data_IF_636212526670
#
_entry.id   IF_636212526670
#
_cell.length_a   1.000
_cell.length_b   1.000
_cell.length_c   1.000
_cell.angle_alpha   90.00
_cell.angle_beta   90.00
_cell.angle_gamma   90.00
#
_symmetry.space_group_name_H-M   'P 1'
#
loop_
_entity.id
_entity.type
_entity.pdbx_description
1 polymer ?
#
# COMPACT_ATOMS: atom_id res chain seq x y z
N UNK A 1 -1.93 -11.80 -21.01
CA UNK A 1 -2.54 -10.38 -20.85
C UNK A 1 -2.20 -9.97 -18.87
N UNK A 2 -0.75 -8.96 -18.86
CA UNK A 2 -0.83 -8.48 -17.34
C UNK A 2 -1.93 -8.17 -16.71
N UNK A 3 -2.32 -8.73 -15.66
CA UNK A 3 -3.15 -7.76 -15.08
C UNK A 3 -2.93 -6.44 -14.92
N UNK A 4 -1.95 -5.95 -15.17
CA UNK A 4 -1.90 -4.51 -14.80
C UNK A 4 -2.18 -3.69 -16.06
N UNK A 5 -1.97 -3.40 -17.48
CA UNK A 5 -2.68 -2.64 -18.31
C UNK A 5 -4.19 -3.22 -18.22
N UNK A 6 -4.36 -4.46 -18.10
CA UNK A 6 -5.64 -4.98 -18.52
C UNK A 6 -6.51 -4.30 -17.14
N UNK A 7 -6.24 -3.97 -16.20
CA UNK A 7 -6.77 -3.48 -15.27
C UNK A 7 -6.95 -2.19 -15.23
N UNK A 8 -6.23 -1.56 -15.24
CA UNK A 8 -6.10 -0.36 -15.89
C UNK A 8 -7.23 0.48 -17.41
N UNK A 9 -7.11 -0.51 -18.25
CA UNK A 9 -8.20 -0.57 -19.42
C UNK A 9 -9.34 -0.75 -19.06
N UNK A 10 -9.91 -1.67 -18.28
CA UNK A 10 -11.48 -1.91 -18.30
C UNK A 10 -11.90 -0.73 -16.98
N UNK A 11 -10.97 -0.20 -16.03
CA UNK A 11 -11.40 0.71 -15.05
C UNK A 11 -11.49 1.92 -16.13
N UNK A 12 -10.51 2.06 -16.69
CA UNK A 12 -10.92 3.59 -17.66
C UNK A 12 -11.95 3.36 -18.75
N UNK A 13 -12.59 2.06 -18.87
CA UNK A 13 -13.82 1.94 -19.58
C UNK A 13 -15.03 2.25 -18.52
N UNK A 14 -14.82 1.62 -17.28
CA UNK A 14 -16.14 1.86 -16.70
C UNK A 14 -15.98 3.63 -16.19
N UNK A 15 -14.85 3.96 -15.82
CA UNK A 15 -14.77 5.06 -15.60
C UNK A 15 -15.86 6.20 -17.29
N UNK A 16 -15.52 5.75 -18.22
CA UNK A 16 -15.99 6.68 -19.40
C UNK A 16 -17.63 5.98 -19.41
N UNK A 17 -18.20 4.93 -19.03
CA UNK A 17 -19.47 4.38 -18.84
C UNK A 17 -20.28 5.45 -17.19
N UNK A 18 -19.48 5.61 -16.60
CA UNK A 18 -19.92 6.71 -15.44
C UNK A 18 -19.57 7.89 -15.43
N UNK A 19 -19.08 8.48 -16.62
CA UNK A 19 -18.91 9.82 -16.99
C UNK A 19 -19.78 10.67 -17.19
N UNK A 20 -20.95 10.21 -17.87
CA UNK A 20 -22.13 11.43 -17.77
C UNK A 20 -22.61 11.76 -16.45
N UNK A 21 -22.73 10.65 -15.71
CA UNK A 21 -22.86 11.54 -14.28
C UNK A 21 -21.90 11.88 -13.59
N UNK A 22 -20.79 11.85 -13.88
CA UNK A 22 -19.74 12.19 -13.47
C UNK A 22 -19.45 13.80 -13.58
N UNK A 23 -19.67 14.10 -15.13
CA UNK A 23 -19.26 15.65 -15.10
C UNK A 23 -20.05 16.37 -14.75
N UNK A 24 -20.66 16.60 -13.63
CA UNK A 24 -21.34 17.47 -13.08
C UNK A 24 -20.40 18.87 -12.46
N UNK A 25 -21.10 20.33 -13.52
CA UNK A 25 -19.23 20.91 -13.07
C UNK A 25 -19.24 21.46 -11.68
N UNK A 26 -19.13 20.79 -10.24
CA UNK A 26 -18.78 20.95 -9.22
C UNK A 26 -18.12 19.87 -8.65
N UNK A 27 -17.73 18.54 -9.70
CA UNK A 27 -17.25 17.73 -8.89
C UNK A 27 -15.53 17.80 -9.20
N UNK A 28 -14.91 17.99 -8.11
CA UNK A 28 -13.12 18.17 -7.74
C UNK A 28 -12.59 17.01 -9.16
N UNK A 29 -12.24 16.80 -9.70
CA UNK A 29 -11.09 15.89 -10.33
C UNK A 29 -11.38 14.51 -9.91
N UNK A 30 -11.27 13.34 -10.77
CA UNK A 30 -11.80 12.00 -10.31
C UNK A 30 -10.56 11.72 -9.64
N UNK A 31 -10.73 11.31 -8.15
CA UNK A 31 -10.15 10.73 -7.31
C UNK A 31 -10.12 8.93 -7.54
N UNK A 32 -9.01 8.36 -7.72
CA UNK A 32 -9.55 6.91 -7.83
C UNK A 32 -8.90 6.25 -6.22
N UNK A 33 -10.10 6.24 -5.60
CA UNK A 33 -10.11 5.50 -4.71
C UNK A 33 -10.69 4.34 -4.26
N UNK A 34 -9.85 3.17 -4.39
CA UNK A 34 -10.21 1.64 -4.01
C UNK A 34 -10.09 1.69 -2.71
N UNK A 35 -11.03 0.99 -1.60
CA UNK A 35 -10.94 0.75 -0.59
C UNK A 35 -9.99 -0.61 -0.34
N UNK A 36 -9.48 -0.05 0.88
CA UNK A 36 -8.22 -1.11 1.51
C UNK A 36 -8.42 -1.86 2.22
N UNK A 37 -8.58 -3.03 2.27
CA UNK A 37 -8.98 -3.75 3.56
C UNK A 37 -9.09 -5.48 3.43
N UNK A 38 -8.08 -5.89 2.89
CA UNK A 38 -7.56 -7.32 3.21
C UNK A 38 -6.22 -7.77 3.14
N UNK A 39 -5.79 -8.70 3.74
CA UNK A 39 -4.60 -9.82 4.22
C UNK A 39 -3.39 -9.27 3.73
N UNK A 40 -2.51 -7.71 3.87
CA UNK A 40 -0.95 -8.15 4.19
C UNK A 40 -0.40 -8.55 3.05
N UNK A 41 -0.44 -9.21 2.18
CA UNK A 41 0.43 -9.38 1.15
C UNK A 41 -0.12 -8.71 -0.88
N UNK A 42 -1.60 -8.19 -0.40
CA UNK A 42 -2.03 -7.31 -1.63
C UNK A 42 -2.02 -5.67 -1.65
N UNK A 43 -1.60 -5.42 -0.79
CA UNK A 43 -1.15 -3.55 -0.50
C UNK A 43 -0.25 -3.48 -1.49
N UNK A 44 1.21 -4.29 -1.62
CA UNK A 44 2.37 -3.46 -2.24
C UNK A 44 1.70 -3.65 -3.83
N UNK A 45 1.16 -4.37 -4.03
CA UNK A 45 0.53 -4.43 -5.86
C UNK A 45 -0.71 -3.14 -5.94
N UNK A 46 -0.99 -2.51 -5.49
CA UNK A 46 -2.01 -1.41 -5.28
C UNK A 46 -1.36 -0.24 -5.74
N UNK A 47 -0.45 0.19 -4.94
CA UNK A 47 0.24 1.64 -5.35
C UNK A 47 0.97 1.34 -7.43
N UNK A 48 1.34 -0.02 -7.00
CA UNK A 48 1.74 0.10 -8.48
C UNK A 48 0.62 0.03 -9.97
N UNK A 49 -0.44 -0.48 -9.73
CA UNK A 49 -1.77 -0.42 -10.15
C UNK A 49 -1.97 1.18 -10.46
N UNK A 50 -2.13 1.70 -9.32
CA UNK A 50 -2.60 2.77 -9.58
C UNK A 50 -1.87 4.37 -10.02
N UNK A 51 -0.34 3.66 -9.75
CA UNK A 51 0.25 4.84 -10.95
C UNK A 51 0.53 4.27 -12.23
N UNK A 52 0.13 3.56 -12.43
CA UNK A 52 0.21 2.80 -14.03
C UNK A 52 -1.30 3.17 -15.06
N UNK A 53 -2.31 3.08 -13.84
CA UNK A 53 -3.28 3.69 -14.31
C UNK A 53 -3.48 4.80 -14.64
N UNK A 54 -2.85 5.80 -13.79
CA UNK A 54 -3.26 7.52 -13.90
C UNK A 54 -2.22 7.88 -15.44
N UNK A 55 -0.94 6.76 -15.48
CA UNK A 55 -0.28 7.33 -16.97
C UNK A 55 -1.02 6.45 -18.06
N UNK A 56 -1.70 5.41 -17.59
CA UNK A 56 -2.64 4.99 -18.83
C UNK A 56 -4.22 6.11 -19.25
N UNK A 57 -4.19 6.61 -18.33
CA UNK A 57 -5.44 7.77 -18.08
C UNK A 57 -5.08 8.61 -19.17
N UNK A 58 -3.90 9.04 -18.97
CA UNK A 58 -3.14 10.87 -18.50
C UNK A 58 -2.65 10.27 -21.03
N UNK A 59 -2.25 8.70 -21.34
CA UNK A 59 -2.12 8.29 -22.50
C UNK A 59 -3.33 8.41 -23.42
N UNK A 60 -4.32 7.66 -22.55
CA UNK A 60 -5.56 7.83 -23.52
C UNK A 60 -6.32 9.02 -23.93
N UNK A 61 -6.27 10.65 -22.68
CA UNK A 61 -6.56 11.60 -22.94
C UNK A 61 -6.03 12.16 -24.13
N UNK A 62 -4.40 11.83 -24.29
CA UNK A 62 -3.78 12.52 -25.46
C UNK A 62 -3.86 11.89 -26.99
N UNK A 63 -5.20 10.32 -26.85
CA UNK A 63 -5.55 10.25 -28.19
C UNK A 63 -6.56 10.68 -27.89
N UNK A 64 -7.59 10.83 -27.27
CA UNK A 64 -8.76 11.57 -27.54
C UNK A 64 -8.38 12.78 -27.75
N UNK A 65 -7.24 13.78 -27.30
CA UNK A 65 -7.36 15.43 -27.81
C UNK A 65 -7.09 15.43 -29.43
N UNK A 66 -5.82 14.56 -29.67
CA UNK A 66 -6.01 13.74 -30.98
C UNK A 66 -6.51 13.40 -32.21
N UNK A 67 -7.55 13.00 -31.59
CA UNK A 67 -8.81 12.47 -32.74
C UNK A 67 -8.35 11.03 -32.86
N UNK A 68 -7.48 10.16 -32.15
CA UNK A 68 -7.24 8.54 -31.87
C UNK A 68 -8.57 8.45 -31.88
N UNK A 69 -9.08 8.39 -30.57
CA UNK A 69 -10.00 7.88 -29.73
C UNK A 69 -11.51 9.29 -30.05
N UNK A 70 -12.49 8.57 -30.88
CA UNK A 70 -13.41 9.94 -31.28
C UNK A 70 -14.88 9.31 -31.40
N UNK A 71 -14.86 7.87 -30.67
CA UNK A 71 -16.46 7.14 -30.76
C UNK A 71 -17.22 7.89 -29.20
N UNK A 72 -18.48 8.42 -29.64
CA UNK A 72 -19.32 9.17 -28.35
C UNK A 72 -19.43 8.79 -27.04
N UNK A 73 -18.46 7.59 -26.62
CA UNK A 73 -18.20 7.23 -25.42
C UNK A 73 -17.31 7.97 -24.52
N UNK A 74 -15.90 8.34 -25.16
CA UNK A 74 -14.77 8.67 -24.63
C UNK A 74 -14.83 9.98 -24.40
N UNK A 75 -14.59 10.32 -23.01
CA UNK A 75 -14.37 11.72 -22.45
C UNK A 75 -13.10 11.71 -21.99
N UNK A 76 -12.54 12.79 -22.53
CA UNK A 76 -11.39 13.34 -21.35
C UNK A 76 -11.14 13.59 -20.04
N UNK A 77 -10.72 12.89 -19.25
CA UNK A 77 -10.57 12.82 -18.09
C UNK A 77 -9.74 13.75 -17.14
N UNK A 78 -9.88 14.33 -16.52
CA UNK A 78 -8.93 15.62 -15.85
C UNK A 78 -8.46 14.79 -14.82
N UNK A 79 -7.17 14.55 -14.77
CA UNK A 79 -6.10 13.75 -13.17
C UNK A 79 -5.39 15.77 -13.12
N UNK A 80 -5.53 15.45 -11.90
CA UNK A 80 -4.93 16.49 -11.34
C UNK A 80 -3.79 16.46 -10.15
N UNK A 81 -4.43 15.07 -9.09
CA UNK A 81 -3.60 15.06 -7.91
C UNK A 81 -3.83 13.32 -8.14
N UNK A 82 -2.63 12.73 -7.57
CA UNK A 82 -1.88 11.36 -7.36
C UNK A 82 -1.38 11.34 -6.05
N UNK A 83 -2.53 10.90 -4.83
CA UNK A 83 -1.68 10.09 -3.57
C UNK A 83 -1.46 9.31 -3.61
N UNK A 84 -0.07 8.77 -2.78
CA UNK A 84 0.36 7.24 -2.37
C UNK A 84 0.62 7.19 -0.92
N UNK A 85 0.12 6.22 -0.18
CA UNK A 85 0.33 5.89 1.54
C UNK A 85 1.05 4.60 0.97
N UNK A 86 2.57 4.81 1.73
CA UNK A 86 3.36 3.35 2.12
C UNK A 86 2.90 2.37 0.82
N UNK A 87 3.44 3.14 -0.23
CA UNK A 87 3.46 2.71 -1.29
C UNK A 87 4.65 1.45 -1.89
N UNK A 88 4.94 0.14 -1.89
CA UNK A 88 5.40 -0.32 -2.90
C UNK A 88 5.91 -0.15 -4.21
N UNK A 89 6.58 0.83 -4.86
CA UNK A 89 7.02 1.49 -5.90
C UNK A 89 7.56 0.71 -6.80
N UNK A 90 9.19 0.93 -6.37
CA UNK A 90 9.80 0.37 -7.36
C UNK A 90 11.09 -0.38 -6.26
N UNK A 91 11.16 -1.84 -6.65
CA UNK A 91 11.85 -2.76 -6.30
C UNK A 91 13.14 -2.39 -6.03
N UNK A 92 13.92 -2.13 -7.49
CA UNK A 92 15.61 -1.78 -7.65
C UNK A 92 15.94 -0.88 -6.43
N UNK A 93 14.83 0.28 -6.00
CA UNK A 93 15.52 1.70 -5.17
C UNK A 93 14.88 0.76 -3.82
N UNK A 94 13.88 -0.27 -3.47
CA UNK A 94 13.08 -0.08 -2.35
C UNK A 94 14.01 -1.56 -1.30
N UNK A 95 14.50 -2.67 -2.31
CA UNK A 95 14.44 -3.74 -1.62
C UNK A 95 15.37 -3.83 -0.52
N UNK A 96 16.51 -2.83 -0.45
CA UNK A 96 17.76 -2.69 0.32
C UNK A 96 16.87 -2.10 1.69
N UNK A 97 15.89 -1.39 1.50
CA UNK A 97 15.73 -0.88 2.99
C UNK A 97 15.01 -2.26 4.00
N UNK A 98 14.63 -3.26 3.04
CA UNK A 98 13.86 -4.26 4.02
C UNK A 98 15.22 -5.34 4.79
N UNK A 99 16.56 -5.00 4.94
CA UNK A 99 17.58 -5.32 5.46
C UNK A 99 17.96 -3.65 6.50
N UNK A 100 18.37 -2.74 5.54
CA UNK A 100 18.61 -1.43 6.45
C UNK A 100 17.45 -1.18 7.62
N UNK A 101 16.13 -1.02 7.70
CA UNK A 101 15.13 -0.36 8.31
C UNK A 101 15.28 -1.10 9.11
N UNK A 102 14.95 -2.13 10.21
CA UNK A 102 14.48 -3.18 10.61
C UNK A 102 16.19 -3.36 11.25
N UNK A 103 17.14 -3.52 10.62
CA UNK A 103 18.45 -3.49 11.80
C UNK A 103 18.89 -1.79 12.20
N UNK A 104 18.48 -0.60 11.44
CA UNK A 104 18.71 0.63 12.18
C UNK A 104 17.40 1.34 11.38
N UNK A 105 16.60 1.78 12.96
CA UNK A 105 15.04 2.79 12.18
C UNK A 105 14.94 3.92 13.37
N UNK A 106 14.09 5.02 13.15
CA UNK A 106 14.04 5.76 14.11
C UNK A 106 13.20 5.49 15.23
N UNK A 107 13.02 4.02 15.78
CA UNK A 107 12.25 3.88 17.06
C UNK A 107 13.19 2.92 18.22
N UNK A 108 14.71 3.00 17.33
CA UNK A 108 15.79 2.39 18.14
C UNK A 108 15.91 0.68 18.32
N UNK A 109 15.54 0.44 17.59
CA UNK A 109 14.48 -1.39 17.60
C UNK A 109 15.50 -1.94 16.91
N UNK A 110 15.93 -3.23 17.01
CA UNK A 110 16.50 -3.88 16.17
C UNK A 110 16.41 -5.17 16.07
N UNK A 111 15.57 -5.23 15.06
CA UNK A 111 14.71 -6.18 14.96
C UNK A 111 15.28 -7.28 13.99
N UNK A 112 16.51 -7.15 12.98
CA UNK A 112 17.16 -7.78 13.05
C UNK A 112 18.48 -7.79 13.07
N UNK A 113 19.28 -9.42 13.60
CA UNK A 113 20.61 -9.13 14.36
C UNK A 113 21.59 -8.80 12.91
N UNK A 114 22.65 -8.75 13.68
CA UNK A 114 24.00 -8.42 12.49
C UNK A 114 24.07 -9.58 11.38
N UNK A 115 23.91 -10.42 12.14
CA UNK A 115 24.29 -11.90 11.03
C UNK A 115 23.42 -11.67 9.54
N UNK A 116 21.92 -11.63 10.27
CA UNK A 116 20.84 -11.53 9.44
C UNK A 116 20.83 -10.11 8.60
N UNK A 117 20.85 -9.30 8.91
CA UNK A 117 21.70 -7.78 8.04
C UNK A 117 22.39 -8.21 7.09
N UNK A 118 23.85 -8.65 7.69
CA UNK A 118 25.28 -9.06 6.31
C UNK A 118 24.63 -10.12 5.51
N UNK A 119 23.69 -11.30 6.32
CA UNK A 119 23.29 -11.93 5.26
C UNK A 119 22.57 -11.10 4.14
N UNK A 120 21.61 -10.60 4.32
CA UNK A 120 20.56 -9.76 3.19
C UNK A 120 21.65 -8.90 2.37
N UNK A 121 22.33 -7.99 2.99
CA UNK A 121 23.32 -7.42 2.35
C UNK A 121 23.60 -7.95 1.01
N UNK A 122 24.51 -9.13 1.87
CA UNK A 122 25.56 -9.95 0.50
C UNK A 122 24.56 -10.15 -0.58
N UNK A 123 23.25 -10.92 0.04
CA UNK A 123 22.44 -11.33 -1.28
C UNK A 123 22.08 -10.88 -2.20
N UNK A 124 21.92 -9.41 -1.54
CA UNK A 124 21.43 -7.40 -2.03
C UNK A 124 22.63 -7.32 -3.40
N UNK A 125 23.91 -7.66 -2.83
CA UNK A 125 24.81 -6.98 -3.59
C UNK A 125 25.59 -7.66 -4.29
N UNK A 126 26.09 -9.29 -3.86
CA UNK A 126 26.71 -10.00 -4.92
C UNK A 126 26.34 -9.79 -6.31
N UNK A 127 27.54 -10.05 -6.95
CA UNK A 127 27.67 -10.46 -8.20
C UNK A 127 26.70 -11.72 -8.47
N UNK A 128 25.53 -11.44 -9.55
CA UNK A 128 24.38 -11.92 -9.90
C UNK A 128 23.00 -11.87 -8.62
N UNK A 129 23.34 -11.39 -7.57
CA UNK A 129 22.52 -11.08 -6.52
C UNK A 129 21.23 -10.04 -6.97
N UNK A 130 20.55 -9.94 -6.33
CA UNK A 130 19.03 -9.36 -6.16
C UNK A 130 18.92 -8.18 -6.90
N UNK A 131 20.36 -7.33 -6.71
CA UNK A 131 19.91 -6.21 -7.55
C UNK A 131 20.19 -6.62 -9.37
N UNK A 132 21.43 -6.73 -9.45
CA UNK A 132 21.37 -7.93 -10.73
C UNK A 132 20.28 -8.56 -11.70
N UNK A 133 19.64 -9.37 -10.27
CA UNK A 133 18.54 -9.75 -10.70
C UNK A 133 17.17 -8.91 -11.26
N UNK A 134 16.88 -7.41 -10.45
CA UNK A 134 15.74 -7.05 -10.37
C UNK A 134 16.39 -5.84 -12.21
N UNK A 135 17.83 -5.85 -12.39
CA UNK A 135 18.15 -4.98 -13.11
C UNK A 135 17.72 -5.88 -14.99
N UNK A 136 17.92 -7.30 -14.67
CA UNK A 136 18.22 -8.20 -15.70
C UNK A 136 16.57 -8.45 -15.81
N UNK A 137 15.61 -8.52 -14.85
CA UNK A 137 14.12 -8.53 -14.80
C UNK A 137 13.97 -6.96 -15.54
N UNK A 138 13.95 -5.94 -15.53
CA UNK A 138 13.36 -4.48 -16.20
C UNK A 138 14.13 -4.73 -17.62
N UNK A 139 14.76 -5.30 -17.70
CA UNK A 139 16.34 -5.26 -18.97
C UNK A 139 15.19 -6.25 -20.22
N UNK A 140 14.72 -7.65 -19.44
CA UNK A 140 14.21 -8.61 -20.04
C UNK A 140 12.75 -8.08 -20.51
N UNK A 141 12.01 -7.13 -19.13
CA UNK A 141 10.60 -6.66 -19.68
C UNK A 141 10.60 -5.55 -20.72
N UNK A 142 11.62 -4.54 -21.22
CA UNK A 142 11.60 -3.65 -21.61
C UNK A 142 11.71 -4.48 -23.16
N UNK A 143 12.55 -5.10 -23.51
CA UNK A 143 12.62 -5.98 -24.65
C UNK A 143 12.03 -7.16 -25.09
N UNK A 144 11.18 -7.52 -24.24
CA UNK A 144 10.71 -8.63 -24.74
C UNK A 144 8.70 -8.38 -24.51
N UNK A 145 8.71 -7.60 -23.62
CA UNK A 145 7.40 -7.11 -23.20
C UNK A 145 6.86 -5.49 -22.55
N UNK A 146 7.33 -4.73 -24.07
CA UNK A 146 7.56 -3.06 -23.95
C UNK A 146 6.12 -2.52 -23.37
N UNK A 147 5.11 -3.08 -23.73
CA UNK A 147 3.63 -2.65 -23.08
C UNK A 147 3.42 -3.54 -21.83
N UNK A 148 3.93 -4.00 -21.00
CA UNK A 148 3.89 -4.50 -19.80
C UNK A 148 2.75 -5.54 -19.81
N UNK A 149 2.20 -6.29 -21.43
CA UNK A 149 1.40 -7.01 -21.10
C UNK A 149 1.17 -8.52 -20.81
N UNK A 150 2.50 -8.71 -20.01
CA UNK A 150 2.38 -9.83 -18.83
C UNK A 150 2.13 -11.56 -20.11
N UNK A 151 2.35 -11.35 -21.20
CA UNK A 151 2.11 -12.28 -22.35
C UNK A 151 3.37 -12.98 -22.35
N UNK A 152 4.44 -12.44 -22.18
CA UNK A 152 5.69 -12.92 -21.97
C UNK A 152 6.12 -13.90 -21.11
N UNK A 153 6.13 -15.13 -21.18
CA UNK A 153 6.21 -16.37 -20.61
C UNK A 153 7.75 -15.77 -19.78
N UNK A 154 8.46 -15.93 -20.62
CA UNK A 154 10.14 -15.54 -20.37
C UNK A 154 10.32 -14.52 -19.32
N UNK A 155 9.51 -13.10 -19.43
CA UNK A 155 9.65 -12.16 -18.32
C UNK A 155 8.87 -12.61 -17.19
N UNK A 156 7.65 -12.97 -17.69
CA UNK A 156 6.64 -13.45 -16.38
C UNK A 156 7.94 -14.48 -15.37
N UNK A 157 8.25 -15.88 -15.85
CA UNK A 157 8.87 -16.65 -15.20
C UNK A 157 10.42 -16.05 -14.18
N UNK A 158 11.01 -15.28 -15.12
CA UNK A 158 12.32 -14.28 -14.81
C UNK A 158 11.98 -13.15 -13.49
N UNK A 159 10.85 -12.46 -13.60
CA UNK A 159 10.65 -11.69 -12.50
C UNK A 159 9.37 -11.78 -11.49
N UNK A 160 8.58 -13.32 -11.66
CA UNK A 160 8.33 -13.87 -10.56
C UNK A 160 9.43 -14.78 -9.47
N UNK A 161 10.94 -15.75 -10.60
CA UNK A 161 11.94 -15.89 -9.46
C UNK A 161 12.31 -14.48 -9.15
N UNK A 162 12.62 -13.22 -9.56
CA UNK A 162 13.35 -12.42 -8.66
C UNK A 162 12.37 -11.82 -7.52
N UNK A 163 10.82 -11.90 -7.79
CA UNK A 163 10.00 -11.65 -6.52
C UNK A 163 10.27 -12.90 -5.41
N UNK A 164 10.15 -13.66 -5.64
CA UNK A 164 10.43 -14.92 -4.64
C UNK A 164 11.92 -15.22 -4.02
N UNK A 165 13.10 -14.71 -5.10
CA UNK A 165 14.19 -14.01 -4.11
C UNK A 165 14.38 -13.45 -3.03
N UNK A 166 13.50 -11.92 -3.59
CA UNK A 166 13.53 -10.83 -2.78
C UNK A 166 12.99 -11.59 -1.26
N UNK A 167 11.30 -12.24 -1.99
CA UNK A 167 10.67 -13.00 -0.08
C UNK A 167 11.43 -13.87 0.56
N UNK A 168 12.32 -14.59 -0.37
CA UNK A 168 13.02 -15.68 0.93
C UNK A 168 14.47 -14.63 1.32
N UNK A 169 15.18 -14.08 0.52
CA UNK A 169 16.39 -13.54 1.32
C UNK A 169 16.01 -11.95 1.79
N UNK A 170 15.21 -11.43 1.95
CA UNK A 170 15.20 -10.08 2.63
C UNK A 170 13.76 -10.05 2.88
N UNK A 171 12.55 -10.38 3.31
CA UNK A 171 11.65 -10.60 3.87
C UNK A 171 11.60 -11.22 4.86
N UNK A 172 11.50 -12.97 4.24
CA UNK A 172 11.73 -13.70 5.42
C UNK A 172 12.35 -13.53 6.22
N UNK A 173 13.59 -13.46 6.57
CA UNK A 173 14.45 -12.83 7.89
C UNK A 173 13.86 -12.46 8.55
N UNK A 174 13.13 -11.39 8.45
CA UNK A 174 12.69 -10.19 9.25
C UNK A 174 11.44 -11.25 10.05
N UNK A 175 10.43 -12.02 8.69
CA UNK A 175 9.62 -12.39 9.55
C UNK A 175 9.50 -13.51 10.35
N UNK A 176 10.46 -14.47 10.33
CA UNK A 176 10.80 -15.54 10.19
C UNK A 176 11.25 -14.97 12.12
N UNK A 177 11.68 -13.58 12.77
CA UNK A 177 12.07 -13.32 13.95
C UNK A 177 10.66 -13.28 14.47
N UNK A 178 9.32 -13.76 14.50
CA UNK A 178 7.67 -13.74 14.77
C UNK A 178 7.75 -12.35 15.72
N UNK A 179 9.27 -11.37 16.66
CA UNK A 179 9.19 -10.35 17.43
C UNK A 179 8.24 -9.35 16.92
N UNK A 180 7.95 -8.62 15.59
CA UNK A 180 7.32 -7.44 15.43
C UNK A 180 6.18 -7.53 14.01
N UNK A 181 5.48 -6.55 14.17
CA UNK A 181 4.67 -6.50 12.87
C UNK A 181 4.65 -6.24 11.74
N UNK A 182 4.29 -7.09 11.00
CA UNK A 182 4.70 -6.89 9.12
C UNK A 182 4.40 -5.40 8.80
N UNK A 183 3.62 -4.15 9.17
CA UNK A 183 2.81 -3.60 8.94
C UNK A 183 2.66 -2.29 9.64
N UNK A 184 3.76 -2.27 11.15
CA UNK A 184 3.68 -1.55 12.44
C UNK A 184 4.93 -2.24 12.98
N UNK A 185 6.21 -2.20 12.94
CA UNK A 185 7.59 -2.75 13.38
C UNK A 185 7.73 -2.60 14.84
N UNK A 186 6.78 -1.74 15.32
CA UNK A 186 6.73 -1.49 16.65
C UNK A 186 5.29 -1.95 17.66
N UNK A 187 4.50 -2.79 17.23
CA UNK A 187 3.60 -3.81 17.38
C UNK A 187 4.36 -5.55 17.24
N UNK A 188 3.42 -6.37 18.21
CA UNK A 188 3.81 -7.86 17.86
C UNK A 188 3.29 -8.25 16.29
N UNK A 189 4.18 -8.82 16.37
CA UNK A 189 3.39 -10.01 15.16
C UNK A 189 2.02 -10.66 14.35
N UNK A 190 1.78 -10.70 15.99
CA UNK A 190 -0.03 -10.64 15.83
C UNK A 190 -0.55 -9.37 15.61
N UNK A 191 0.02 -8.69 14.56
CA UNK A 191 -0.29 -6.80 14.75
C UNK A 191 -1.64 -6.46 14.94
N UNK A 192 -2.78 -6.17 16.01
CA UNK A 192 -4.00 -6.01 16.32
C UNK A 192 -4.44 -4.52 15.41
N UNK A 193 -3.56 -3.94 14.86
CA UNK A 193 -4.17 -2.69 14.44
C UNK A 193 -3.71 -2.40 12.59
N UNK A 194 -4.62 -1.61 12.07
CA UNK A 194 -6.09 -1.43 12.12
C UNK A 194 -7.16 -2.74 12.45
N UNK A 195 -7.99 -2.71 12.85
CA UNK A 195 -9.40 -3.79 13.38
C UNK A 195 -9.63 -3.63 12.01
N UNK A 196 -9.79 -5.33 11.57
CA UNK A 196 -10.47 -5.32 10.32
C UNK A 196 -12.11 -5.62 10.42
N UNK A 197 -13.00 -4.86 11.20
CA UNK A 197 -14.58 -4.80 11.49
C UNK A 197 -15.14 -4.38 10.08
N UNK A 198 -14.57 -3.67 9.27
CA UNK A 198 -15.37 -3.67 7.79
C UNK A 198 -16.13 -5.11 7.42
N UNK A 199 -14.87 -6.55 7.53
CA UNK A 199 -15.78 -7.72 6.88
C UNK A 199 -16.54 -7.81 7.46
N UNK A 200 -17.00 -7.74 9.15
CA UNK A 200 -17.96 -8.09 9.53
C UNK A 200 -19.52 -7.52 9.17
N UNK A 201 -19.09 -6.19 9.06
CA UNK A 201 -20.32 -4.83 8.73
C UNK A 201 -20.74 -5.04 7.22
N UNK A 202 -19.73 -5.74 6.20
CA UNK A 202 -20.26 -5.92 4.88
C UNK A 202 -21.06 -7.39 4.78
N UNK A 203 -20.51 -7.96 5.53
CA UNK A 203 -21.08 -9.29 5.94
C UNK A 203 -22.67 -9.55 6.15
N UNK A 204 -23.17 -8.46 6.47
CA UNK A 204 -24.38 -8.60 7.07
C UNK A 204 -25.22 -8.36 5.95
N UNK A 205 -26.65 -9.19 6.01
CA UNK A 205 -27.59 -9.28 5.40
C UNK A 205 -28.12 -8.49 4.82
N UNK A 206 -28.22 -7.07 6.17
CA UNK A 206 -28.91 -5.89 5.73
C UNK A 206 -28.14 -5.04 4.57
N UNK A 207 -26.73 -5.31 4.94
CA UNK A 207 -25.89 -4.33 4.38
C UNK A 207 -26.14 -4.69 3.02
N UNK A 208 -25.52 -6.35 2.61
CA UNK A 208 -25.86 -6.61 1.10
C UNK A 208 -26.82 -6.19 0.81
N UNK A 209 -28.08 -6.41 1.24
CA UNK A 209 -29.13 -5.85 0.69
C UNK A 209 -29.29 -4.55 -0.14
N UNK A 210 -28.77 -3.09 1.15
CA UNK A 210 -29.13 -1.96 0.72
C UNK A 210 -27.78 -1.62 0.05
N UNK A 211 -26.79 -2.75 -0.45
CA UNK A 211 -25.73 -2.00 -1.36
C UNK A 211 -26.10 -2.62 -3.00
N UNK A 212 -27.27 -3.98 -2.38
CA UNK A 212 -27.84 -4.67 -3.60
C UNK A 212 -26.81 -6.12 -4.17
N UNK A 213 -25.90 -6.34 -3.72
CA UNK A 213 -25.28 -7.14 -3.21
C UNK A 213 -25.45 -8.76 -3.05
N UNK A 214 -25.21 -9.76 -4.00
CA UNK A 214 -26.01 -11.07 -3.88
C UNK A 214 -25.06 -12.03 -3.40
N UNK A 215 -23.42 -11.78 -3.22
CA UNK A 215 -23.06 -12.47 -2.55
C UNK A 215 -22.44 -11.86 -1.43
N UNK A 216 -21.33 -12.54 -0.49
CA UNK A 216 -20.63 -12.84 0.79
C UNK A 216 -19.52 -11.77 0.28
N UNK A 217 -18.94 -10.90 1.33
CA UNK A 217 -17.76 -9.66 1.02
C UNK A 217 -16.67 -10.77 1.35
N UNK A 218 -15.64 -10.98 0.66
CA UNK A 218 -14.21 -10.82 0.83
C UNK A 218 -13.86 -9.43 0.92
N UNK A 219 -12.64 -9.40 2.05
CA UNK A 219 -12.04 -8.22 1.41
C UNK A 219 -10.45 -8.02 0.59
N UNK A 220 -10.58 -9.24 0.32
CA UNK A 220 -9.09 -9.61 -0.81
C UNK A 220 -10.07 -10.65 -1.10
N UNK A 221 -9.07 -11.43 -2.79
CA UNK A 221 -9.11 -12.46 -3.57
C UNK A 221 -7.68 -13.25 -3.57
N UNK A 222 -7.78 -14.51 -3.64
CA UNK A 222 -6.38 -14.95 -3.20
C UNK A 222 -6.09 -15.18 -4.73
N UNK A 223 -7.00 -15.41 -5.95
CA UNK A 223 -7.15 -15.76 -7.16
C UNK A 223 -6.52 -14.70 -8.17
N UNK A 224 -7.08 -13.58 -7.73
CA UNK A 224 -6.41 -12.51 -8.37
C UNK A 224 -5.18 -11.83 -8.00
N UNK A 225 -5.02 -12.48 -6.58
CA UNK A 225 -3.10 -12.26 -6.00
C UNK A 225 -2.35 -13.03 -6.98
N UNK A 226 -2.42 -14.14 -6.64
CA UNK A 226 -2.18 -15.46 -8.10
C UNK A 226 -1.72 -14.59 -9.40
N UNK A 227 -2.83 -14.05 -9.58
CA UNK A 227 -2.66 -13.97 -11.44
C UNK A 227 -1.52 -12.49 -11.40
N UNK A 228 -1.20 -11.43 -10.62
CA UNK A 228 -0.72 -10.95 -10.54
C UNK A 228 1.20 -11.10 -10.10
N UNK A 229 0.80 -12.71 -9.01
CA UNK A 229 2.16 -13.25 -9.00
C UNK A 229 2.47 -14.13 -10.03
N UNK A 230 1.61 -14.58 -10.82
CA UNK A 230 1.83 -15.50 -12.07
C UNK A 230 2.89 -14.52 -13.42
N UNK A 231 2.54 -13.48 -13.12
CA UNK A 231 3.37 -12.08 -14.26
C UNK A 231 4.45 -11.92 -13.38
N UNK A 232 4.75 -12.03 -11.93
CA UNK A 232 5.86 -11.39 -11.82
C UNK A 232 5.92 -10.11 -11.20
N UNK A 233 4.59 -9.41 -11.16
CA UNK A 233 4.87 -7.70 -11.30
C UNK A 233 5.35 -7.22 -10.11
N UNK A 234 5.43 -8.10 -9.17
CA UNK A 234 6.39 -7.91 -7.99
C UNK A 234 7.90 -7.00 -8.51
N UNK A 235 8.13 -7.54 -9.26
CA UNK A 235 9.69 -6.76 -10.22
C UNK A 235 10.06 -6.46 -10.79
N UNK A 236 8.79 -6.31 -11.79
CA UNK A 236 8.25 -5.50 -12.95
C UNK A 236 9.62 -4.20 -12.92
N UNK A 237 9.58 -2.99 -13.65
CA UNK A 237 9.58 -1.45 -13.99
C UNK A 237 8.72 -0.93 -14.48
N UNK A 238 8.86 0.32 -14.57
CA UNK A 238 8.12 1.21 -15.14
C UNK A 238 7.45 2.01 -14.11
N UNK A 239 7.31 2.08 -12.88
CA UNK A 239 6.63 2.95 -12.22
C UNK A 239 6.97 4.22 -11.56
N UNK A 240 8.62 4.32 -11.91
CA UNK A 240 9.23 5.60 -11.54
C UNK A 240 9.04 6.47 -12.96
N UNK A 241 9.19 6.23 -14.20
CA UNK A 241 9.39 6.48 -15.45
C UNK A 241 7.37 7.06 -15.44
N UNK A 242 6.42 5.75 -15.30
CA UNK A 242 5.01 6.55 -15.01
C UNK A 242 4.82 7.51 -13.91
N UNK A 243 5.67 7.60 -13.09
CA UNK A 243 5.38 8.88 -11.64
C UNK A 243 6.45 10.32 -12.45
N UNK A 244 7.26 10.06 -13.16
CA UNK A 244 7.88 11.06 -13.72
C UNK A 244 6.84 11.22 -15.22
N UNK A 245 6.75 10.55 -16.09
CA UNK A 245 5.33 11.20 -16.51
C UNK A 245 4.47 12.11 -16.20
N UNK A 246 4.06 11.30 -15.03
CA UNK A 246 2.91 12.14 -14.62
C UNK A 246 2.98 13.54 -13.77
N UNK A 247 4.37 13.56 -13.34
CA UNK A 247 4.89 15.00 -13.03
C UNK A 247 5.00 16.06 -13.81
N UNK A 248 5.72 15.44 -15.54
CA UNK A 248 6.06 15.92 -16.00
C UNK A 248 5.04 17.12 -16.93
N UNK A 249 3.71 16.31 -16.81
CA UNK A 249 2.42 16.66 -17.46
C UNK A 249 1.67 17.76 -16.21
N UNK A 250 2.37 17.77 -15.22
CA UNK A 250 1.68 18.87 -14.33
C UNK A 250 0.92 18.46 -13.15
N UNK A 251 0.59 17.01 -12.82
CA UNK A 251 -0.26 16.18 -12.06
C UNK A 251 0.81 16.42 -10.66
N UNK A 252 0.24 17.29 -9.81
CA UNK A 252 1.09 16.79 -8.34
C UNK A 252 1.15 15.51 -7.86
N UNK A 253 1.79 15.02 -7.59
CA UNK A 253 2.36 13.55 -6.69
C UNK A 253 2.29 13.76 -5.05
N UNK A 254 1.88 13.22 -4.45
CA UNK A 254 1.90 13.11 -2.87
C UNK A 254 2.27 11.82 -2.11
N UNK A 255 3.28 11.63 -2.03
CA UNK A 255 4.25 10.42 -1.06
C UNK A 255 3.62 10.16 0.27
N UNK A 256 2.85 9.74 1.26
CA UNK A 256 3.19 9.67 2.55
C UNK A 256 3.22 8.87 2.59
N UNK A 257 4.03 7.81 3.72
CA UNK A 257 4.63 6.92 4.29
C UNK A 257 4.59 7.05 5.96
N UNK A 258 4.15 6.17 6.83
CA UNK A 258 4.29 5.70 8.22
C UNK A 258 5.48 5.36 8.23
N UNK A 259 6.39 6.12 9.64
CA UNK A 259 7.23 5.74 10.29
C UNK A 259 7.71 4.35 10.97
N UNK A 260 6.59 3.55 11.14
CA UNK A 260 6.65 2.47 11.63
C UNK A 260 6.44 1.05 10.87
N UNK A 261 5.78 1.68 9.58
CA UNK A 261 5.34 0.62 8.03
C UNK A 261 6.61 -0.49 7.99
N UNK A 262 7.02 -1.88 7.80
CA UNK A 262 8.14 -2.65 7.27
C UNK A 262 8.03 -2.87 6.09
N UNK A 263 6.70 -3.26 5.68
CA UNK A 263 6.05 -4.16 3.83
C UNK A 263 6.85 -2.92 3.16
N UNK A 264 6.17 -1.60 3.30
CA UNK A 264 6.63 -0.59 1.94
C UNK A 264 7.02 0.90 3.35
N UNK A 265 8.04 0.16 3.77
CA UNK A 265 8.85 1.14 4.82
C UNK A 265 9.15 2.85 3.85
N UNK A 266 9.41 3.49 4.94
CA UNK A 266 9.52 5.25 4.83
C UNK A 266 11.33 5.55 3.86
N UNK A 267 11.99 4.31 4.39
CA UNK A 267 13.27 4.78 4.19
C UNK A 267 13.31 4.11 2.53
N UNK A 268 13.04 3.19 2.36
CA UNK A 268 12.42 2.39 0.65
C UNK A 268 11.62 3.58 0.32
N UNK A 269 10.54 3.99 0.48
CA UNK A 269 9.69 5.05 0.21
C UNK A 269 10.43 6.06 -0.94
N UNK A 270 11.74 6.88 0.18
CA UNK A 270 12.31 8.62 0.11
C UNK A 270 13.18 7.61 -1.02
N UNK A 271 14.00 6.64 -0.61
CA UNK A 271 14.98 6.26 -1.96
C UNK A 271 14.18 6.11 -3.61
N UNK A 272 12.74 5.16 -3.98
CA UNK A 272 11.96 5.69 -4.31
C UNK A 272 11.51 6.91 -5.30
N UNK A 273 11.56 7.94 -4.33
CA UNK A 273 11.25 9.47 -4.68
C UNK A 273 11.91 10.25 -4.92
N UNK A 274 13.27 9.78 -4.94
CA UNK A 274 14.99 9.96 -5.09
C UNK A 274 15.20 9.61 -7.03
N UNK A 275 14.73 8.77 -7.06
CA UNK A 275 14.96 8.13 -8.05
C UNK A 275 13.86 8.50 -8.95
N UNK A 276 13.29 8.82 -8.85
CA UNK A 276 11.96 9.35 -9.78
C UNK A 276 12.35 10.10 -10.97
N UNK A 277 12.61 9.61 -12.13
CA UNK A 277 13.55 10.59 -13.85
C UNK A 277 11.79 11.02 -14.37
N UNK A 278 12.34 12.57 -13.60
CA UNK A 278 11.76 14.12 -13.97
C UNK A 278 12.37 14.86 -14.74
N UNK A 279 11.68 15.80 -14.97
CA UNK A 279 12.58 17.33 -15.16
C UNK A 279 12.97 17.70 -14.02
N UNK A 280 12.71 17.66 -12.73
CA UNK A 280 12.83 18.38 -11.65
C UNK A 280 13.67 17.07 -10.67
N UNK A 281 14.12 16.45 -10.82
CA UNK A 281 14.63 15.20 -9.75
C UNK A 281 15.72 16.11 -9.32
N UNK A 282 17.15 16.44 -10.02
CA UNK A 282 17.94 17.38 -8.87
C UNK A 282 17.43 18.77 -7.66
N UNK A 283 16.48 19.31 -8.49
CA UNK A 283 15.46 19.66 -7.55
C UNK A 283 14.90 19.74 -6.08
N UNK A 284 14.22 18.51 -6.77
CA UNK A 284 13.51 17.81 -5.33
C UNK A 284 14.46 17.04 -4.70
N UNK A 285 15.37 16.34 -4.87
CA UNK A 285 16.73 15.79 -4.11
C UNK A 285 16.97 16.75 -3.34
N UNK A 286 17.45 18.16 -4.11
CA UNK A 286 17.99 19.22 -2.83
C UNK A 286 17.15 19.74 -2.26
N UNK A 287 16.16 19.51 -2.50
CA UNK A 287 14.86 20.25 -1.44
C UNK A 287 15.06 19.79 0.21
N UNK A 288 15.20 20.72 0.87
CA UNK A 288 14.97 20.08 2.72
C UNK A 288 13.74 19.29 2.97
N UNK A 289 13.91 18.42 4.20
CA UNK A 289 12.79 17.93 5.33
C UNK A 289 12.79 19.47 6.17
N UNK A 290 10.85 19.75 5.49
CA UNK A 290 10.40 20.79 6.65
C UNK A 290 9.15 19.94 7.92
N UNK A 291 9.09 20.46 8.82
CA UNK A 291 8.03 20.07 9.96
C UNK A 291 6.57 19.79 8.78
N UNK A 292 5.61 19.00 9.05
CA UNK A 292 4.25 19.14 8.77
C UNK A 292 3.35 19.83 10.09
N UNK A 293 3.29 20.85 9.60
CA UNK A 293 2.11 21.32 10.51
C UNK A 293 1.10 20.84 10.19
N UNK A 294 0.57 20.54 11.29
CA UNK A 294 -0.55 20.32 11.55
C UNK A 294 -1.46 21.37 12.57
N UNK A 295 -1.08 21.91 14.05
CA UNK A 295 -1.19 22.33 14.69
C UNK A 295 0.29 23.63 15.02
N UNK A 296 -0.41 24.75 15.66
CA UNK A 296 0.97 25.67 15.86
C UNK A 296 2.23 25.00 16.88
N UNK A 297 1.13 23.87 17.65
CA UNK A 297 2.19 23.09 18.53
C UNK A 297 2.53 21.43 18.50
N UNK A 298 1.87 20.84 17.01
CA UNK A 298 1.74 19.55 16.77
C UNK A 298 2.26 19.47 15.27
N UNK A 299 3.53 18.54 15.28
CA UNK A 299 3.78 18.11 14.24
C UNK A 299 3.51 16.70 13.77
N UNK A 300 2.51 16.60 12.37
CA UNK A 300 3.12 15.06 12.00
C UNK A 300 3.63 14.26 11.38
N UNK A 301 4.78 14.93 11.02
CA UNK A 301 5.72 14.02 10.31
C UNK A 301 6.85 15.05 9.31
N UNK A 302 7.55 14.90 8.85
CA UNK A 302 8.61 15.68 7.90
C UNK A 302 8.20 15.41 6.01
N UNK A 303 8.10 17.02 5.57
CA UNK A 303 8.30 16.86 4.52
C UNK A 303 9.10 17.48 3.47
N UNK A 304 9.57 17.09 2.77
CA UNK A 304 10.40 17.26 1.68
C UNK A 304 9.54 17.82 0.39
N UNK A 305 9.37 18.96 -0.36
CA UNK A 305 8.75 19.04 -1.35
C UNK A 305 9.38 20.00 -2.30
N UNK A 306 9.14 19.93 -3.67
CA UNK A 306 9.49 20.56 -4.95
C UNK A 306 8.11 20.56 -5.68
N UNK A 307 7.81 21.97 -6.21
CA UNK A 307 6.56 21.98 -6.95
C UNK A 307 5.36 21.30 -6.45
N UNK A 308 5.12 20.46 -7.70
CA UNK A 308 3.98 19.63 -7.21
C UNK A 308 4.83 18.12 -6.94
N UNK A 309 5.89 17.81 -6.56
CA UNK A 309 6.29 16.44 -5.92
C UNK A 309 6.42 16.31 -4.56
N UNK A 310 5.99 15.53 -3.56
CA UNK A 310 6.18 15.96 -2.51
C UNK A 310 6.21 14.11 -1.96
N UNK A 311 7.06 13.89 -0.75
CA UNK A 311 7.71 12.74 0.25
C UNK A 311 7.52 13.33 1.56
N UNK A 312 6.33 12.18 2.41
CA UNK A 312 6.33 12.94 3.60
C UNK A 312 6.34 11.38 4.19
N UNK A 313 7.48 11.81 5.66
CA UNK A 313 7.42 10.58 6.03
C UNK A 313 6.63 10.96 7.69
N UNK A 314 5.69 10.18 7.58
CA UNK A 314 4.22 10.55 8.74
C UNK A 314 4.85 9.91 9.87
N UNK A 315 4.59 10.57 11.40
CA UNK A 315 5.10 10.10 12.40
C UNK A 315 3.99 8.78 12.91
N UNK A 316 4.54 8.06 13.73
CA UNK A 316 3.33 7.21 14.97
C UNK A 316 2.43 6.62 13.62
N UNK A 317 2.59 6.19 12.66
CA UNK A 317 2.21 5.57 11.96
C UNK A 317 2.68 4.12 11.30
N UNK A 318 1.89 3.16 11.07
CA UNK A 318 2.15 2.05 9.95
C UNK A 318 1.70 1.96 8.81
N UNK A 319 1.62 0.88 8.02
CA UNK A 319 1.16 1.15 6.89
C UNK A 319 0.01 1.59 6.46
N UNK A 320 -1.32 1.45 7.14
CA UNK A 320 -2.33 2.48 6.81
C UNK A 320 -2.44 3.76 7.48
N UNK A 321 -2.10 4.36 6.99
CA UNK A 321 -1.52 6.10 7.74
C UNK A 321 -2.51 6.51 8.29
N UNK A 322 -4.11 6.40 7.43
CA UNK A 322 -4.97 7.18 7.64
C UNK A 322 -5.84 6.57 8.83
N UNK A 323 -5.51 5.57 9.10
CA UNK A 323 -5.75 4.35 10.02
C UNK A 323 -5.32 5.09 11.77
N UNK A 324 -3.53 5.59 11.64
CA UNK A 324 -3.07 5.48 12.66
C UNK A 324 -2.85 6.97 12.60
N UNK A 325 -3.19 7.72 11.97
CA UNK A 325 -2.99 9.13 11.91
C UNK A 325 -3.84 10.37 10.88
N UNK A 326 -5.15 10.01 11.09
CA UNK A 326 -6.15 10.21 10.27
C UNK A 326 -6.37 12.12 10.43
N UNK A 327 -5.97 12.78 11.04
CA UNK A 327 -6.09 14.02 10.92
C UNK A 327 -4.38 14.75 9.90
N UNK A 328 -3.63 14.25 10.35
CA UNK A 328 -2.32 14.38 9.65
C UNK A 328 -2.75 13.87 8.22
N UNK A 329 -3.40 12.73 8.08
CA UNK A 329 -3.53 11.87 6.48
C UNK A 329 -4.34 12.90 5.42
N UNK A 330 -5.42 13.48 6.56
CA UNK A 330 -6.71 14.36 5.89
C UNK A 330 -6.02 15.41 5.52
N UNK A 331 -5.14 16.70 6.32
CA UNK A 331 -4.45 17.78 5.90
C UNK A 331 -3.59 17.19 4.58
N UNK A 332 -2.17 16.12 4.76
CA UNK A 332 -2.09 15.94 3.29
C UNK A 332 -3.12 15.99 1.81
N UNK A 333 -3.99 14.89 2.02
CA UNK A 333 -4.93 14.86 1.28
C UNK A 333 -5.23 16.23 0.63
N UNK A 334 -5.89 17.25 1.96
CA UNK A 334 -6.98 18.47 1.16
C UNK A 334 -5.65 19.46 0.63
N UNK A 335 -4.70 19.60 1.36
CA UNK A 335 -3.14 20.29 0.64
C UNK A 335 -3.06 19.96 -0.73
N UNK A 336 -2.53 18.19 -0.70
CA UNK A 336 -2.41 18.03 -2.23
C UNK A 336 -3.40 18.47 -3.52
N UNK A 337 -4.63 17.93 -3.01
CA UNK A 337 -5.83 18.21 -4.15
C UNK A 337 -6.37 19.64 -4.07
N UNK A 338 -6.13 20.45 -3.21
CA UNK A 338 -6.14 22.35 -3.26
C UNK A 338 -4.67 22.87 -3.98
N UNK A 339 -3.95 21.75 -4.13
CA UNK A 339 -2.72 22.75 -4.81
C UNK A 339 -1.95 23.75 -4.02
N UNK A 340 -1.76 23.09 -2.71
CA UNK A 340 -0.93 24.02 -1.49
C UNK A 340 0.31 23.19 -1.10
N UNK A 341 1.45 24.00 -0.25
CA UNK A 341 2.66 22.88 0.24
C UNK A 341 1.97 21.81 1.00
N UNK A 342 2.23 21.14 1.11
CA UNK A 342 2.05 19.50 2.18
C UNK A 342 2.34 20.33 3.34
N UNK A 343 3.57 21.21 3.97
CA UNK A 343 4.06 21.26 4.96
C UNK A 343 3.46 22.12 5.95
N UNK A 344 2.57 23.40 5.46
CA UNK A 344 2.06 24.43 6.28
C UNK A 344 0.66 24.44 5.58
N UNK A 345 0.20 24.09 4.14
CA UNK A 345 -1.17 24.46 3.55
C UNK A 345 -0.85 25.81 3.20
N UNK A 346 -0.20 26.49 3.19
CA UNK A 346 -0.15 28.75 3.35
C UNK A 346 -0.11 28.80 2.18
N UNK A 347 1.15 28.34 1.19
CA UNK A 347 1.53 28.51 0.16
C UNK A 347 0.70 27.85 -1.17
N UNK A 348 0.18 28.63 -1.74
CA UNK A 348 -0.32 28.21 -3.22
C UNK A 348 0.69 27.95 -4.28
N UNK A 349 0.56 26.71 -4.77
CA UNK A 349 1.89 26.11 -5.95
C UNK A 349 1.72 26.96 -7.02
N UNK A 350 0.22 26.92 -7.41
CA UNK A 350 -0.30 27.94 -8.55
C UNK A 350 0.08 29.49 -8.39
N UNK A 351 -0.28 29.89 -7.63
CA UNK A 351 0.60 31.24 -7.21
C UNK A 351 2.04 31.51 -7.55
N UNK A 352 2.61 30.69 -6.84
CA UNK A 352 4.42 30.34 -7.38
C UNK A 352 4.77 30.31 -8.59
N UNK A 353 3.77 29.31 -9.00
CA UNK A 353 4.32 29.01 -10.15
C UNK A 353 4.27 30.18 -11.29
N UNK A 354 3.07 31.02 -11.08
CA UNK A 354 2.30 32.06 -12.09
C UNK A 354 3.77 33.07 -12.09
N UNK A 355 4.08 32.69 -10.77
CA UNK A 355 5.65 34.24 -10.68
C UNK A 355 7.02 33.34 -11.47
N UNK A 356 6.97 32.48 -12.36
CA UNK A 356 7.76 31.67 -13.15
C UNK A 356 9.02 30.87 -12.17
N UNK A 357 8.11 31.06 -10.59
CA UNK A 357 9.09 30.22 -9.50
C UNK A 357 8.44 28.50 -9.25
N UNK A 358 9.12 27.99 -8.73
CA UNK A 358 8.53 26.62 -7.90
C UNK A 358 8.91 27.15 -6.51
N UNK A 359 8.23 26.14 -5.99
CA UNK A 359 7.98 25.87 -4.51
C UNK A 359 9.01 24.81 -4.03
N UNK A 360 10.02 25.21 -3.11
CA UNK A 360 10.84 24.45 -2.78
C UNK A 360 10.96 24.82 -1.60
N UNK A 361 10.91 23.44 -0.41
CA UNK A 361 11.11 23.17 0.91
C UNK A 361 12.57 23.21 1.41
N UNK A 362 12.69 24.21 2.58
CA UNK A 362 14.02 24.82 2.88
C UNK A 362 14.31 24.25 4.26
N UNK A 363 15.15 23.32 4.40
CA UNK A 363 15.24 22.37 6.10
C UNK A 363 16.57 21.37 5.97
N UNK A 364 16.18 20.32 6.55
CA UNK A 364 17.24 19.84 6.86
C UNK A 364 17.45 18.65 5.51
N UNK A 365 18.64 17.96 5.70
CA UNK A 365 18.87 16.97 4.24
C UNK A 365 18.29 15.87 4.58
N UNK A 366 17.74 15.77 5.71
CA UNK A 366 17.57 14.12 5.59
C UNK A 366 16.29 13.95 7.00
N UNK A 367 15.55 12.92 6.93
CA UNK A 367 14.79 13.01 8.05
C UNK A 367 15.13 12.01 9.67
N UNK A 368 16.33 11.23 9.69
CA UNK A 368 16.77 10.73 10.50
C UNK A 368 17.09 11.67 12.13
N UNK A 369 17.51 12.25 12.10
CA UNK A 369 17.46 13.12 13.59
C UNK A 369 16.34 12.97 14.23
N UNK A 370 14.85 12.83 13.21
CA UNK A 370 13.52 12.94 14.27
C UNK A 370 13.59 11.51 14.82
N UNK A 371 13.94 10.99 15.91
CA UNK A 371 13.42 9.94 16.81
C UNK A 371 12.48 9.74 17.05
N UNK A 372 11.82 8.82 17.41
CA UNK A 372 10.44 8.83 17.42
C UNK A 372 9.93 7.46 19.32
N UNK A 373 9.12 7.91 20.11
CA UNK A 373 8.94 7.12 20.93
C UNK A 373 8.11 5.82 20.60
N UNK A 374 8.49 4.35 21.60
CA UNK A 374 7.29 3.36 21.31
C UNK A 374 6.19 3.56 21.96
N UNK A 375 4.85 3.50 21.32
CA UNK A 375 4.11 3.80 21.86
C UNK A 375 2.88 2.88 22.17
N UNK A 376 2.45 2.00 23.33
CA UNK A 376 1.68 0.82 23.61
C UNK A 376 1.11 0.53 22.28
N UNK A 377 1.17 -1.20 22.33
CA UNK A 377 -0.27 -1.66 21.24
C UNK A 377 -1.14 -1.46 21.29
N UNK A 378 -2.38 -1.53 21.07
CA UNK A 378 -3.94 -1.73 21.17
C UNK A 378 -3.82 -3.18 21.71
N UNK A 379 -5.05 -3.56 22.65
CA UNK A 379 -5.05 -4.62 23.13
C UNK A 379 -5.32 -5.52 21.84
N UNK A 380 -4.76 -6.60 21.52
CA UNK A 380 -5.30 -7.71 20.84
C UNK A 380 -6.86 -8.36 21.16
N UNK A 381 -7.40 -8.30 19.92
CA UNK A 381 -8.87 -9.30 19.86
C UNK A 381 -9.16 -10.00 18.33
N UNK A 382 -9.57 -11.42 18.83
CA UNK A 382 -9.76 -12.47 18.44
C UNK A 382 -11.17 -12.08 17.33
N UNK A 383 -10.84 -11.79 15.99
CA UNK A 383 -11.79 -11.27 15.40
C UNK A 383 -12.16 -12.41 13.91
N UNK A 384 -13.66 -13.20 14.20
CA UNK A 384 -13.61 -14.03 13.05
C UNK A 384 -13.12 -14.26 11.62
N UNK A 385 -12.87 -12.78 11.09
CA UNK A 385 -12.88 -12.52 9.77
C UNK A 385 -11.38 -12.45 9.38
N UNK A 386 -10.55 -12.03 10.71
CA UNK A 386 -9.13 -12.19 10.56
C UNK A 386 -8.95 -12.62 11.35
N UNK A 387 -8.61 -14.43 11.72
CA UNK A 387 -8.40 -14.78 12.81
C UNK A 387 -6.46 -15.16 12.75
N UNK A 388 -5.99 -14.41 11.85
CA UNK A 388 -4.49 -14.59 12.09
C UNK A 388 -3.99 -13.83 12.89
N UNK A 389 -4.92 -13.04 14.03
CA UNK A 389 -4.90 -12.59 15.13
C UNK A 389 -4.88 -12.71 16.08
N UNK A 390 -5.50 -13.96 16.40
CA UNK A 390 -5.93 -14.80 17.45
C UNK A 390 -4.97 -15.65 17.95
N UNK A 391 -4.92 -15.73 19.34
CA UNK A 391 -3.72 -16.49 20.27
C UNK A 391 -4.34 -17.96 20.00
N UNK A 392 -3.35 -18.86 19.80
CA UNK A 392 -3.53 -20.36 19.78
C UNK A 392 -4.65 -20.98 20.56
N UNK A 393 -5.34 -20.13 21.33
CA UNK A 393 -6.38 -20.84 22.66
C UNK A 393 -7.35 -20.53 21.97
N UNK A 394 -7.35 -19.07 21.62
CA UNK A 394 -9.17 -18.91 21.00
C UNK A 394 -9.34 -19.66 19.19
N UNK A 395 -7.68 -19.70 18.54
CA UNK A 395 -7.94 -21.07 17.68
C UNK A 395 -9.02 -22.32 18.11
N UNK A 396 -8.15 -22.59 19.49
CA UNK A 396 -8.62 -23.80 19.64
C UNK A 396 -10.24 -23.65 20.00
N UNK A 397 -10.81 -22.78 20.94
CA UNK A 397 -11.98 -22.50 21.23
C UNK A 397 -13.21 -22.00 19.92
N UNK A 398 -12.35 -21.70 18.93
CA UNK A 398 -13.24 -21.61 17.60
C UNK A 398 -13.47 -22.97 16.88
N UNK A 399 -12.16 -23.55 16.88
CA UNK A 399 -12.35 -24.82 15.96
C UNK A 399 -13.32 -26.23 16.98
N UNK A 400 -13.33 -25.76 18.23
CA UNK A 400 -13.96 -26.76 19.01
C UNK A 400 -15.46 -26.54 19.31
N UNK A 401 -15.74 -25.62 18.93
CA UNK A 401 -17.06 -24.90 18.77
C UNK A 401 -17.28 -24.32 20.28
N UNK A 402 -16.29 -24.37 20.97
CA UNK A 402 -16.79 -23.71 22.59
C UNK A 402 -16.83 -22.01 22.62
N UNK A 403 -16.31 -21.22 21.36
CA UNK A 403 -15.88 -20.04 21.72
C UNK A 403 -17.33 -19.24 21.94
N UNK A 404 -17.22 -18.62 22.79
CA UNK A 404 -18.33 -17.34 22.75
C UNK A 404 -18.29 -15.97 22.12
N UNK A 405 -18.90 -15.83 20.99
CA UNK A 405 -18.72 -15.10 20.08
C UNK A 405 -19.49 -13.95 20.33
N UNK A 406 -19.40 -12.27 20.21
CA UNK A 406 -20.09 -11.21 20.06
C UNK A 406 -19.29 -10.41 18.74
N UNK A 407 -20.41 -9.91 18.14
CA UNK A 407 -20.11 -9.20 16.88
C UNK A 407 -19.13 -9.27 16.30
N UNK A 408 -18.38 -10.72 16.24
CA UNK A 408 -17.16 -11.54 15.61
C UNK A 408 -16.54 -11.30 16.46
N UNK A 409 -16.13 -11.13 17.27
CA UNK A 409 -14.91 -11.08 18.32
C UNK A 409 -15.05 -12.44 19.49
N UNK A 410 -14.13 -13.10 19.38
CA UNK A 410 -14.26 -14.14 20.56
C UNK A 410 -14.24 -13.54 21.88
N UNK A 411 -15.14 -13.46 22.55
CA UNK A 411 -14.84 -12.50 23.82
C UNK A 411 -14.97 -13.88 25.39
N UNK A 412 -14.91 -15.15 24.96
CA UNK A 412 -14.73 -16.08 26.23
C UNK A 412 -14.65 -18.04 25.69
N UNK A 413 -14.99 -18.89 26.16
CA UNK A 413 -15.24 -20.21 26.21
C UNK A 413 -16.70 -20.48 26.93
N UNK A 414 -17.48 -21.04 26.18
CA UNK A 414 -18.29 -22.29 26.89
C UNK A 414 -17.26 -23.14 28.12
N UNK A 415 -18.46 -22.98 29.07
CA UNK A 415 -17.67 -24.06 30.14
C UNK A 415 -17.82 -25.50 29.71
N UNK A 416 -16.48 -26.31 29.51
CA UNK A 416 -17.00 -27.61 29.16
C UNK A 416 -18.03 -28.36 30.11
N UNK A 417 -19.32 -28.93 28.75
CA UNK A 417 -20.21 -29.70 29.54
C UNK A 417 -19.42 -30.99 29.68
N UNK A 418 -19.44 -31.09 31.26
CA UNK A 418 -19.73 -32.76 30.79
C UNK A 418 -20.20 -33.56 30.12
N UNK A 419 -19.81 -33.66 29.06
CA UNK A 419 -20.06 -34.85 27.90
C UNK A 419 -20.32 -36.17 28.33
N UNK A 420 -20.59 -36.66 29.89
CA UNK A 420 -21.39 -37.84 30.53
C UNK A 420 -22.37 -37.84 30.19
N UNK A 421 -23.27 -36.21 30.27
CA UNK A 421 -24.73 -37.06 30.09
C UNK A 421 -25.27 -37.75 28.70
N UNK A 422 -24.36 -37.24 27.65
CA UNK A 422 -25.38 -37.50 26.64
C UNK A 422 -25.09 -39.09 25.84
N UNK A 423 -24.10 -39.89 26.73
CA UNK A 423 -23.83 -41.06 26.70
C UNK A 423 -24.72 -42.37 26.82
N UNK A 424 -25.71 -41.73 27.44
CA UNK A 424 -26.75 -42.52 28.45
C UNK A 424 -27.87 -42.60 27.83
N UNK A 425 -28.21 -41.41 26.86
CA UNK A 425 -29.89 -41.58 26.42
C UNK A 425 -30.20 -41.75 25.12
N UNK A 426 -29.33 -42.20 24.56
CA UNK A 426 -29.11 -42.31 22.83
C UNK A 426 -29.27 -43.94 22.51
N UNK A 427 -29.26 -44.72 23.34
CA UNK A 427 -28.91 -46.14 23.07
C UNK A 427 -30.41 -46.95 23.65
N UNK A 428 -31.37 -46.36 23.79
CA UNK A 428 -32.70 -47.13 24.00
C UNK A 428 -33.63 -46.10 23.07
N UNK A 429 -34.42 -45.97 21.93
CA UNK A 429 -35.13 -45.35 21.69
C UNK A 429 -35.11 -45.49 20.10
N UNK A 430 -34.23 -46.16 19.51
CA UNK A 430 -34.04 -46.76 17.99
C UNK A 430 -33.95 -48.32 18.11
N UNK A 431 -35.18 -49.00 18.53
CA UNK A 431 -34.99 -50.34 17.52
C UNK A 431 -36.05 -51.60 19.19
N UNK A 432 -36.76 -51.61 18.46
CA UNK A 432 -37.84 -52.85 19.37
C UNK A 432 -39.11 -52.16 19.70
N UNK A 433 -40.10 -51.49 19.20
CA UNK A 433 -41.72 -52.85 18.96
C UNK A 433 -42.89 -51.89 18.47
#
# INVERSE_FOLDING_TARGET
MSAKPLSAHHFWLLLQRCSPSLQRPWAPGLLLRVPQTKPMDYFEKISRERIGMVSFFMKQNELIENGTISHRGAHYLHLDTLGIVNGCIDSESQTLSYATFPHNNTYGLQALNESQYHSAMYEMTRPGGIADMIKECHRLQRKLDPGDHGDSKRVADYCRMVGATIEEKMNQPYRQTGASGWYDITHPSQDPFPPMYGAGFLNQHWVQRALGTPVNHTMGSSSVGEGFGMTGDMSRGGQLEDIGYILDHGVRVALMYGDRDYACNWVGGEAASLSVPYAHQDDFASAGYIPLVISPVHSGGLTRQFGNFSFTRVYQAGHMVPSYQPEVAYEIFMRAITGRDIATGKVSLEEVAAHGEQYSSKGTPDAWWMKSEILPSPPSECYLFDTGRCSEEELKWIQDGTAIVKDWIVVGREPAKDLEWAAGEFHQQVLGT
#
